data_IF_916846311552
#
_entry.id   IF_916846311552
#
_cell.length_a   1.000
_cell.length_b   1.000
_cell.length_c   1.000
_cell.angle_alpha   90.00
_cell.angle_beta   90.00
_cell.angle_gamma   90.00
#
_symmetry.space_group_name_H-M   'P 1'
#
loop_
_entity.id
_entity.type
_entity.pdbx_description
1 polymer ?
#
# COMPACT_ATOMS: atom_id res chain seq x y z
N UNK A 1 0.57 -21.32 14.55
CA UNK A 1 1.33 -20.45 13.72
C UNK A 1 1.31 -20.99 12.36
N UNK A 2 0.00 -20.68 11.63
CA UNK A 2 -0.75 -20.83 10.65
C UNK A 2 -0.44 -20.17 9.25
N UNK A 3 0.61 -20.33 8.40
CA UNK A 3 0.33 -20.91 6.89
C UNK A 3 -0.67 -19.27 6.21
N UNK A 4 -0.89 -18.04 6.47
CA UNK A 4 -1.57 -16.78 6.45
C UNK A 4 -0.15 -15.55 6.04
N UNK A 5 0.16 -15.91 6.56
CA UNK A 5 1.77 -14.99 6.46
C UNK A 5 2.33 -14.32 5.51
N UNK A 6 2.60 -15.22 4.32
CA UNK A 6 3.19 -15.43 3.29
C UNK A 6 3.21 -14.46 1.68
N UNK A 7 1.67 -14.03 1.92
CA UNK A 7 0.77 -13.28 0.84
C UNK A 7 0.49 -11.77 0.76
N UNK A 8 0.13 -11.33 1.95
CA UNK A 8 0.02 -9.75 2.33
C UNK A 8 1.11 -8.89 1.64
N UNK A 9 1.68 -8.87 1.49
CA UNK A 9 2.83 -7.97 0.59
C UNK A 9 2.89 -8.33 -0.62
N UNK A 10 2.01 -9.50 -1.20
CA UNK A 10 1.99 -9.49 -2.90
C UNK A 10 0.71 -8.96 -2.51
N UNK A 11 -0.22 -9.38 -2.27
CA UNK A 11 -1.72 -9.01 -2.39
C UNK A 11 -1.93 -7.36 -2.43
N UNK A 12 -0.96 -7.15 -1.21
CA UNK A 12 -1.02 -5.27 -1.38
C UNK A 12 -0.17 -4.72 -2.96
N UNK A 13 0.92 -5.45 -3.56
CA UNK A 13 1.31 -4.93 -4.63
C UNK A 13 0.49 -5.35 -5.67
N UNK A 14 -0.55 -5.99 -5.78
CA UNK A 14 -1.04 -6.85 -7.03
C UNK A 14 -2.62 -5.18 -6.34
N UNK A 15 -3.17 -5.18 -5.09
CA UNK A 15 -4.15 -3.95 -5.20
C UNK A 15 -3.58 -2.16 -5.35
N UNK A 16 -2.16 -2.22 -5.15
CA UNK A 16 -1.44 -0.73 -5.67
C UNK A 16 -1.31 -0.58 -7.17
N UNK A 17 -1.17 -2.01 -7.40
CA UNK A 17 -1.10 -1.93 -9.21
C UNK A 17 -2.72 -1.28 -9.98
N UNK A 18 -3.70 -1.77 -8.98
CA UNK A 18 -5.22 -1.41 -9.61
C UNK A 18 -5.86 -0.28 -8.83
N UNK A 19 -4.92 0.72 -8.08
CA UNK A 19 -5.38 1.53 -7.13
C UNK A 19 -6.02 2.85 -8.81
N UNK A 20 -6.90 3.13 -8.67
CA UNK A 20 -7.41 4.11 -9.47
C UNK A 20 -7.43 5.58 -9.01
N UNK A 21 -7.41 5.84 -7.94
CA UNK A 21 -7.64 6.70 -6.61
C UNK A 21 -6.56 6.88 -5.29
N UNK A 22 -6.44 8.16 -4.46
CA UNK A 22 -6.01 8.31 -3.41
C UNK A 22 -6.50 7.44 -2.05
N UNK A 23 -7.88 7.02 -2.28
CA UNK A 23 -8.14 6.38 -0.92
C UNK A 23 -8.34 4.87 -1.17
N UNK A 24 -8.53 4.12 -2.45
CA UNK A 24 -7.74 2.67 -3.11
C UNK A 24 -6.36 2.85 -2.85
N UNK A 25 -5.41 3.68 -2.99
CA UNK A 25 -4.07 3.48 -2.95
C UNK A 25 -3.52 3.56 -1.29
N UNK A 26 -4.19 4.39 -0.33
CA UNK A 26 -3.97 4.30 0.84
C UNK A 26 -4.43 2.82 1.24
N UNK A 27 -5.62 2.45 0.91
CA UNK A 27 -6.27 0.75 1.81
C UNK A 27 -5.26 -0.14 1.01
N UNK A 28 -4.61 0.10 0.04
CA UNK A 28 -3.73 -0.96 -0.42
C UNK A 28 -1.84 -1.35 -0.03
N UNK A 29 -1.78 0.65 0.21
CA UNK A 29 -0.63 0.70 1.27
C UNK A 29 -0.74 0.21 2.90
N UNK A 30 -1.65 0.23 3.06
CA UNK A 30 -2.05 -0.60 4.49
C UNK A 30 -2.22 -2.16 4.61
N UNK A 31 -2.11 -2.56 3.55
CA UNK A 31 -1.85 -4.28 3.19
C UNK A 31 -0.33 -4.48 3.38
N UNK A 32 0.58 -3.57 3.22
CA UNK A 32 1.99 -3.88 2.90
C UNK A 32 2.56 -3.88 4.12
N UNK A 33 2.41 -5.15 4.72
CA UNK A 33 2.90 -5.36 5.95
C UNK A 33 4.99 -5.33 6.19
N UNK A 34 5.30 -4.90 5.11
CA UNK A 34 7.33 -4.58 4.74
C UNK A 34 7.50 -4.04 5.87
N UNK A 35 8.96 -3.61 6.69
CA UNK A 35 9.13 -2.72 7.08
C UNK A 35 8.62 -1.50 6.17
N UNK A 36 9.11 0.24 7.05
CA UNK A 36 9.07 1.39 6.84
C UNK A 36 9.10 1.44 5.58
N UNK A 37 8.12 1.52 4.77
CA UNK A 37 8.25 1.59 3.28
C UNK A 37 7.44 3.20 3.00
N UNK A 38 8.17 3.97 2.07
CA UNK A 38 7.80 5.07 1.48
C UNK A 38 6.98 4.88 0.56
N UNK A 39 5.73 5.76 0.11
CA UNK A 39 5.06 5.04 -0.96
C UNK A 39 4.84 7.01 -1.52
N UNK A 40 4.49 7.43 -2.81
CA UNK A 40 4.62 7.98 -3.40
C UNK A 40 3.65 8.08 -4.85
N UNK A 41 2.64 8.62 -4.65
CA UNK A 41 1.52 9.00 -5.51
C UNK A 41 1.45 9.86 -6.52
N UNK A 42 0.99 9.60 -7.43
CA UNK A 42 0.13 10.54 -8.61
C UNK A 42 -1.04 10.02 -9.67
N UNK A 43 -1.71 10.75 -9.93
CA UNK A 43 -3.12 10.54 -10.54
C UNK A 43 -3.27 11.60 -11.92
N UNK A 44 -4.10 11.04 -13.03
CA UNK A 44 -4.21 12.01 -13.93
C UNK A 44 -5.26 13.06 -13.78
N UNK A 45 -5.75 13.04 -12.28
CA UNK A 45 -6.33 14.75 -11.33
C UNK A 45 -5.35 15.22 -10.77
N UNK A 46 -4.39 15.08 -11.36
CA UNK A 46 -2.84 16.09 -10.83
C UNK A 46 -2.80 16.25 -9.22
N UNK A 47 -3.05 15.25 -8.74
CA UNK A 47 -3.36 14.63 -7.15
C UNK A 47 -1.84 13.97 -6.91
N UNK A 48 -1.25 14.62 -6.01
CA UNK A 48 0.35 13.99 -5.75
C UNK A 48 0.56 13.65 -4.18
N UNK A 49 0.79 12.86 -4.10
CA UNK A 49 0.53 12.60 -2.31
C UNK A 49 1.94 11.35 -1.78
N UNK A 50 2.17 11.69 -0.79
CA UNK A 50 2.84 10.61 -0.07
C UNK A 50 2.34 9.70 0.99
N UNK A 51 2.72 8.89 1.58
CA UNK A 51 2.77 7.82 2.69
C UNK A 51 3.39 6.74 3.16
N UNK A 52 3.70 6.48 4.29
CA UNK A 52 4.60 5.92 4.80
C UNK A 52 3.86 4.58 5.48
N UNK A 53 3.93 3.58 5.12
CA UNK A 53 3.79 2.30 5.09
C UNK A 53 4.46 1.53 6.68
N UNK A 54 4.04 1.11 7.83
CA UNK A 54 4.75 0.63 8.65
C UNK A 54 3.80 0.88 10.20
N UNK A 55 4.28 -0.04 10.85
CA UNK A 55 3.13 0.07 12.46
C UNK A 55 4.30 0.58 13.11
N UNK A 56 4.23 2.16 13.60
CA UNK A 56 4.80 2.82 14.74
C UNK A 56 4.19 2.07 15.93
N UNK A 57 4.79 1.36 16.86
CA UNK A 57 4.40 1.24 18.52
C UNK A 57 3.82 2.29 19.34
#
# INVERSE_FOLDING_TARGET
>A
MGAQDGNRAFSAVEALNRAGDWQTFQAAVGLFDLPATNFVYADAEGNIGYVMSGRVP
#
